data_IF_485511303996
#
_entry.id   IF_485511303996
#
_cell.length_a   1.000
_cell.length_b   1.000
_cell.length_c   1.000
_cell.angle_alpha   90.00
_cell.angle_beta   90.00
_cell.angle_gamma   90.00
#
_symmetry.space_group_name_H-M   'P 1'
#
loop_
_entity.id
_entity.type
_entity.pdbx_description
1 polymer ?
#
# COMPACT_ATOMS: atom_id res chain seq x y z
N UNK A 1 -6.71 10.95 8.25
CA UNK A 1 -8.18 10.30 7.94
C UNK A 1 -8.20 10.27 9.51
N UNK A 2 -9.96 10.10 9.74
CA UNK A 2 -10.59 10.04 10.51
C UNK A 2 -10.75 9.03 11.34
N UNK A 3 -11.25 8.75 12.62
CA UNK A 3 -11.18 7.22 13.39
C UNK A 3 -12.19 6.33 12.66
N UNK A 4 -13.64 6.76 11.81
CA UNK A 4 -14.59 6.61 11.51
C UNK A 4 -13.82 5.81 10.13
N UNK A 5 -12.81 5.98 9.34
CA UNK A 5 -12.41 6.05 7.98
C UNK A 5 -12.67 4.23 8.27
N UNK A 6 -11.97 3.22 9.06
CA UNK A 6 -11.64 2.04 8.48
C UNK A 6 -13.37 1.49 8.67
N UNK A 7 -14.40 1.87 9.77
CA UNK A 7 -15.56 1.61 9.79
C UNK A 7 -16.69 1.86 8.64
N UNK A 8 -16.08 2.81 7.59
CA UNK A 8 -16.79 3.20 6.36
C UNK A 8 -16.18 2.33 5.28
N UNK A 9 -15.23 1.72 5.21
CA UNK A 9 -14.37 0.79 4.15
C UNK A 9 -14.73 -0.17 4.85
N UNK A 10 -15.06 -0.92 6.21
CA UNK A 10 -15.76 -2.49 6.18
C UNK A 10 -16.95 -2.34 5.47
N UNK A 11 -17.86 -0.76 6.37
CA UNK A 11 -19.17 -0.64 5.83
C UNK A 11 -19.40 -1.14 4.21
N UNK A 12 -18.28 -0.56 3.42
CA UNK A 12 -18.34 -0.44 1.74
C UNK A 12 -18.25 -1.49 1.10
N UNK A 13 -17.43 -2.65 1.55
CA UNK A 13 -17.00 -3.62 1.16
C UNK A 13 -17.86 -4.87 1.78
N UNK A 14 -18.50 -4.76 3.09
CA UNK A 14 -19.83 -5.78 2.94
C UNK A 14 -21.32 -5.54 1.88
N UNK A 15 -21.19 -4.67 1.49
CA UNK A 15 -22.54 -3.79 0.95
C UNK A 15 -21.73 -4.19 -0.42
N UNK A 16 -20.81 -4.09 -1.19
CA UNK A 16 -20.18 -4.42 -2.26
C UNK A 16 -19.84 -5.93 -2.72
N UNK A 17 -19.51 -6.32 -1.56
CA UNK A 17 -19.68 -8.24 -2.21
C UNK A 17 -18.57 -8.52 -3.02
N UNK A 18 -17.23 -7.45 -3.63
CA UNK A 18 -16.76 -7.57 -4.55
C UNK A 18 -16.04 -8.81 -4.48
N UNK A 19 -15.75 -10.15 -5.78
CA UNK A 19 -15.04 -11.40 -6.65
C UNK A 19 -13.29 -10.77 -6.12
N UNK A 20 -13.19 -11.17 -4.87
CA UNK A 20 -11.21 -11.19 -4.92
C UNK A 20 -10.62 -12.60 -5.28
N UNK A 21 -9.95 -12.99 -5.80
CA UNK A 21 -8.77 -13.60 -6.22
C UNK A 21 -8.12 -13.98 -4.90
N UNK A 22 -7.34 -14.58 -4.06
CA UNK A 22 -6.75 -14.96 -3.18
C UNK A 22 -5.64 -16.06 -3.75
N UNK A 23 -4.03 -15.44 -3.99
CA UNK A 23 -3.33 -16.56 -3.98
C UNK A 23 -3.29 -17.46 -3.27
N UNK A 24 -2.50 -18.57 -3.63
CA UNK A 24 -2.35 -19.66 -2.27
C UNK A 24 -1.29 -20.26 -2.75
N UNK A 25 -0.12 -21.06 -2.15
CA UNK A 25 0.78 -22.21 -2.63
C UNK A 25 1.16 -22.83 -1.91
N UNK A 26 1.00 -23.14 -0.68
CA UNK A 26 1.44 -23.88 0.57
C UNK A 26 0.02 -23.41 1.33
N UNK A 27 -0.18 -24.57 2.39
CA UNK A 27 -1.03 -25.02 3.42
C UNK A 27 -0.41 -24.08 4.43
N UNK A 28 -1.30 -22.85 5.15
CA UNK A 28 -0.63 -22.30 6.39
C UNK A 28 -1.67 -22.09 7.46
N UNK A 29 -2.27 -22.65 8.14
CA UNK A 29 -3.44 -22.23 9.47
C UNK A 29 -4.41 -20.57 8.94
N UNK A 30 -3.05 -19.81 9.24
CA UNK A 30 -3.47 -18.58 9.35
C UNK A 30 -3.67 -18.22 8.40
N UNK A 31 -3.86 -18.80 7.37
CA UNK A 31 -3.64 -18.27 5.91
C UNK A 31 -5.55 -18.62 5.48
N UNK A 32 -5.58 -19.83 5.94
CA UNK A 32 -7.12 -20.03 5.52
C UNK A 32 -8.37 -19.46 6.39
N UNK A 33 -7.65 -19.17 7.93
CA UNK A 33 -8.86 -18.99 8.76
C UNK A 33 -8.65 -17.41 8.50
N UNK A 34 -7.97 -16.48 7.38
CA UNK A 34 -7.68 -15.21 7.38
C UNK A 34 -9.01 -15.27 6.13
N UNK A 35 -8.87 -16.00 5.03
CA UNK A 35 -9.73 -16.45 4.21
C UNK A 35 -10.87 -16.51 4.46
N UNK A 36 -11.44 -17.26 5.45
CA UNK A 36 -12.70 -17.36 6.24
C UNK A 36 -13.77 -16.27 6.52
N UNK A 37 -12.35 -15.48 7.71
CA UNK A 37 -12.77 -14.00 7.68
C UNK A 37 -13.09 -13.18 6.73
N UNK A 38 -12.20 -12.99 5.83
CA UNK A 38 -12.13 -12.34 4.66
C UNK A 38 -13.73 -12.68 3.83
N UNK A 39 -14.22 -13.35 4.00
CA UNK A 39 -15.49 -14.10 3.38
C UNK A 39 -16.83 -13.45 3.96
N UNK A 40 -16.49 -12.81 4.96
CA UNK A 40 -17.46 -11.61 5.52
C UNK A 40 -17.65 -10.12 4.74
N UNK A 41 -16.68 -10.14 3.97
CA UNK A 41 -16.32 -9.08 3.27
C UNK A 41 -16.23 -9.10 1.53
N UNK A 42 -16.02 -10.08 1.07
CA UNK A 42 -15.70 -10.47 -0.34
C UNK A 42 -16.31 -11.63 -0.66
N UNK A 43 -16.82 -11.84 -2.10
CA UNK A 43 -16.83 -13.36 -2.32
C UNK A 43 -15.55 -13.87 -2.86
N UNK A 44 -14.54 -14.59 -1.86
CA UNK A 44 -13.34 -15.18 -2.02
C UNK A 44 -12.98 -16.21 -3.03
N UNK A 45 -12.29 -15.62 -4.36
CA UNK A 45 -11.49 -17.17 -5.32
C UNK A 45 -10.32 -17.53 -4.22
N UNK A 46 -9.96 -18.50 -4.48
CA UNK A 46 -8.91 -19.20 -3.91
C UNK A 46 -8.30 -19.78 -5.50
N UNK A 47 -6.87 -19.14 -5.76
CA UNK A 47 -6.52 -19.16 -6.97
C UNK A 47 -5.09 -20.04 -6.13
N UNK A 48 -4.73 -21.32 -6.87
CA UNK A 48 -3.70 -22.40 -6.36
C UNK A 48 -3.96 -23.64 -5.75
N UNK A 49 -3.31 -23.80 -4.84
CA UNK A 49 -3.21 -25.03 -4.71
C UNK A 49 -2.40 -25.24 -3.50
N UNK A 50 -3.44 -25.02 -2.02
CA UNK A 50 -2.83 -25.09 -0.50
C UNK A 50 -2.27 -26.46 -0.35
N UNK A 51 -2.18 -27.74 -0.87
CA UNK A 51 -1.85 -29.17 -0.91
C UNK A 51 -3.08 -29.94 -0.37
N UNK A 52 -2.46 -31.33 -0.39
CA UNK A 52 -3.97 -32.10 0.31
C UNK A 52 -4.25 -32.17 1.63
N UNK A 53 -3.71 -31.76 2.23
CA UNK A 53 -3.96 -31.53 4.11
C UNK A 53 -5.05 -30.68 4.39
N UNK A 54 -4.83 -29.61 3.75
CA UNK A 54 -6.17 -28.60 3.79
C UNK A 54 -7.64 -28.54 3.14
N UNK A 55 -8.17 -28.17 4.46
CA UNK A 55 -9.41 -28.21 4.59
C UNK A 55 -10.14 -26.74 3.82
N UNK A 56 -10.96 -26.54 2.66
CA UNK A 56 -11.00 -25.17 1.89
C UNK A 56 -12.43 -25.15 2.12
N UNK A 57 -13.21 -25.64 2.66
CA UNK A 57 -14.49 -26.14 3.08
C UNK A 57 -15.25 -25.81 1.97
N UNK A 58 -15.81 -25.03 1.85
CA UNK A 58 -16.92 -24.24 0.34
C UNK A 58 -16.35 -23.19 -0.50
N UNK A 59 -15.15 -22.68 0.13
CA UNK A 59 -14.37 -22.10 -0.73
C UNK A 59 -14.56 -22.58 -2.35
N UNK A 60 -14.51 -21.25 -3.09
CA UNK A 60 -14.57 -21.53 -4.74
C UNK A 60 -12.89 -21.63 -4.56
N UNK A 61 -12.20 -22.69 -5.56
CA UNK A 61 -10.84 -23.16 -5.65
C UNK A 61 -10.79 -23.12 -7.24
N UNK A 62 -9.48 -22.36 -7.66
CA UNK A 62 -8.96 -22.82 -9.08
C UNK A 62 -7.68 -23.11 -8.92
N UNK A 63 -7.50 -24.09 -9.15
CA UNK A 63 -6.09 -24.95 -9.46
C UNK A 63 -5.32 -24.51 -10.70
N UNK A 64 -3.95 -24.24 -10.59
CA UNK A 64 -3.60 -23.66 -11.93
C UNK A 64 -1.99 -24.21 -11.31
N UNK A 65 -1.34 -24.55 -12.15
CA UNK A 65 0.32 -24.94 -12.21
C UNK A 65 0.97 -23.75 -12.37
N UNK A 66 0.45 -22.38 -12.40
CA UNK A 66 1.10 -21.30 -12.09
C UNK A 66 0.00 -20.44 -11.83
N UNK A 67 0.10 -20.33 -10.13
CA UNK A 67 -1.15 -19.41 -9.72
C UNK A 67 -1.04 -17.88 -10.10
N UNK A 68 0.58 -17.66 -10.00
CA UNK A 68 0.46 -16.03 -10.10
C UNK A 68 0.33 -15.51 -11.74
N UNK A 69 0.34 -15.98 -12.62
CA UNK A 69 -0.14 -16.10 -14.08
C UNK A 69 -1.96 -16.18 -13.82
N UNK A 70 -2.19 -17.38 -13.40
CA UNK A 70 -4.02 -17.14 -13.25
C UNK A 70 -4.39 -16.16 -12.21
N UNK A 71 -3.90 -15.86 -11.20
CA UNK A 71 -4.36 -14.71 -10.49
C UNK A 71 -4.47 -13.22 -11.41
N UNK A 72 -3.46 -13.07 -11.86
CA UNK A 72 -3.17 -11.61 -13.11
C UNK A 72 -4.17 -11.72 -13.92
N UNK A 73 -4.38 -13.08 -14.74
CA UNK A 73 -5.20 -13.36 -15.78
C UNK A 73 -6.59 -12.97 -15.32
N UNK A 74 -6.92 -13.37 -14.25
CA UNK A 74 -8.50 -13.19 -13.97
C UNK A 74 -8.93 -11.82 -13.44
N UNK A 75 -7.78 -11.62 -13.60
CA UNK A 75 -8.13 -9.46 -12.98
C UNK A 75 -8.08 -8.95 -14.31
N UNK A 76 -6.94 -9.00 -15.49
CA UNK A 76 -7.22 -8.54 -16.72
C UNK A 76 -8.30 -8.92 -16.96
N UNK A 77 -8.77 -10.07 -17.23
CA UNK A 77 -9.99 -10.15 -17.56
C UNK A 77 -11.27 -10.11 -16.93
N UNK A 78 -11.22 -9.12 -15.75
CA UNK A 78 -12.37 -8.96 -14.90
C UNK A 78 -13.19 -9.85 -14.41
N UNK A 79 -12.76 -11.05 -14.20
CA UNK A 79 -13.46 -12.12 -13.93
C UNK A 79 -13.52 -12.15 -12.17
N UNK A 80 -12.18 -11.32 -11.44
CA UNK A 80 -12.11 -10.96 -10.48
C UNK A 80 -12.23 -9.19 -10.58
N UNK A 81 -12.50 -8.39 -9.67
CA UNK A 81 -12.64 -7.15 -8.88
C UNK A 81 -11.18 -6.71 -8.49
N UNK A 82 -10.76 -7.36 -7.70
CA UNK A 82 -9.57 -7.43 -7.05
C UNK A 82 -8.84 -8.65 -6.77
N UNK A 83 -7.73 -8.63 -6.32
CA UNK A 83 -6.48 -9.36 -5.95
C UNK A 83 -5.43 -9.23 -4.92
N UNK A 84 -5.24 -10.27 -3.96
CA UNK A 84 -4.46 -10.37 -2.41
C UNK A 84 -3.54 -11.80 -2.68
N UNK A 85 -2.00 -11.05 -3.15
CA UNK A 85 -0.98 -12.17 -3.07
C UNK A 85 -1.05 -13.44 -2.09
N UNK A 86 -1.28 -13.27 -1.43
CA UNK A 86 -1.66 -14.24 -0.48
C UNK A 86 0.10 -14.43 -0.19
N UNK A 87 0.71 -16.15 -0.06
CA UNK A 87 1.50 -16.45 -0.17
C UNK A 87 2.58 -16.76 -1.48
N UNK A 88 2.17 -16.56 -2.09
CA UNK A 88 2.70 -16.38 -3.80
C UNK A 88 4.04 -15.24 -3.93
N UNK A 89 4.89 -15.74 -4.54
CA UNK A 89 5.93 -14.86 -4.96
C UNK A 89 6.36 -13.48 -5.28
N UNK A 90 6.49 -12.75 -4.31
CA UNK A 90 6.12 -11.37 -4.64
C UNK A 90 6.88 -10.85 -6.21
N UNK A 91 7.53 -11.44 -6.00
CA UNK A 91 8.45 -10.98 -7.49
C UNK A 91 7.90 -11.38 -8.69
N UNK A 92 7.18 -13.00 -8.75
CA UNK A 92 6.83 -13.13 -9.57
C UNK A 92 5.57 -12.93 -9.89
N UNK A 93 4.54 -12.31 -8.73
CA UNK A 93 2.93 -11.26 -8.99
C UNK A 93 3.54 -10.22 -9.47
N UNK A 94 4.33 -9.37 -8.99
CA UNK A 94 4.78 -7.89 -9.55
C UNK A 94 5.12 -7.93 -10.76
N UNK A 95 5.92 -8.95 -10.93
CA UNK A 95 6.56 -8.82 -12.50
C UNK A 95 5.71 -9.12 -13.22
N UNK A 96 4.30 -10.08 -13.21
CA UNK A 96 3.30 -10.51 -13.92
C UNK A 96 2.37 -8.97 -14.36
N UNK A 97 1.88 -8.66 -12.89
CA UNK A 97 0.87 -7.25 -12.95
C UNK A 97 1.67 -6.32 -13.43
N UNK A 98 2.91 -6.10 -13.52
CA UNK A 98 3.74 -4.81 -14.62
C UNK A 98 3.51 -4.90 -15.85
N UNK A 99 4.05 -6.22 -16.00
CA UNK A 99 3.58 -6.44 -17.81
C UNK A 99 2.79 -6.91 -18.38
N UNK A 100 1.83 -7.26 -17.81
CA UNK A 100 0.07 -7.35 -18.05
C UNK A 100 -0.24 -6.27 -18.67
N UNK A 101 -0.21 -5.04 -17.04
CA UNK A 101 -0.78 -3.94 -17.27
C UNK A 101 -0.23 -2.78 -18.29
N UNK A 102 1.23 -2.90 -18.48
CA UNK A 102 2.28 -2.26 -18.50
C UNK A 102 2.31 -0.97 -17.54
N UNK A 103 2.41 -1.36 -16.30
CA UNK A 103 2.16 -0.31 -15.22
C UNK A 103 3.56 -0.87 -14.67
N UNK A 104 4.25 0.72 -13.76
CA UNK A 104 4.77 0.01 -12.56
C UNK A 104 4.15 0.62 -11.46
N UNK A 105 4.37 -0.46 -10.86
CA UNK A 105 3.35 -0.71 -9.51
C UNK A 105 4.25 -0.08 -8.33
N UNK A 106 3.40 0.49 -7.36
CA UNK A 106 3.86 1.51 -6.23
C UNK A 106 2.93 1.07 -4.91
N UNK A 107 3.58 0.66 -3.69
CA UNK A 107 3.29 0.36 -2.56
C UNK A 107 2.85 1.60 -1.55
N UNK A 108 1.77 1.74 -1.25
CA UNK A 108 0.96 2.19 -0.29
C UNK A 108 0.41 1.29 1.17
N UNK A 109 1.07 1.52 2.14
CA UNK A 109 0.96 0.86 3.40
C UNK A 109 -0.52 1.51 3.99
N UNK A 110 -1.56 1.30 4.94
CA UNK A 110 -2.20 1.59 5.68
C UNK A 110 -2.05 1.56 6.83
N UNK A 111 -1.43 2.64 7.61
CA UNK A 111 -1.26 2.35 9.36
C UNK A 111 -2.56 2.85 10.07
N UNK A 112 -3.27 2.58 10.87
CA UNK A 112 -3.93 2.93 12.06
C UNK A 112 -4.04 2.68 13.33
N UNK A 113 -3.62 3.59 13.79
CA UNK A 113 -3.22 3.98 15.51
C UNK A 113 -4.81 4.62 15.72
N UNK A 114 -4.71 4.21 17.10
CA UNK A 114 -6.03 4.66 17.75
C UNK A 114 -6.66 6.09 17.37
N UNK A 115 -6.59 6.85 17.34
CA UNK A 115 -6.88 7.93 17.09
C UNK A 115 -6.22 9.02 15.53
N UNK A 116 -5.53 7.97 14.71
CA UNK A 116 -5.58 8.74 13.52
C UNK A 116 -4.71 6.86 12.64
N UNK A 117 -5.66 7.23 11.36
CA UNK A 117 -5.26 6.85 10.14
C UNK A 117 -4.68 7.37 9.22
N UNK A 118 -3.41 6.46 7.97
CA UNK A 118 -2.86 7.22 7.46
C UNK A 118 -2.00 6.52 6.20
N UNK A 119 -1.62 6.75 4.92
CA UNK A 119 -1.28 5.79 4.22
C UNK A 119 0.75 6.15 4.60
N UNK A 120 1.29 4.93 3.85
CA UNK A 120 2.66 5.17 4.09
C UNK A 120 3.50 5.14 2.78
N UNK A 121 4.26 5.52 2.25
CA UNK A 121 4.92 5.70 0.93
C UNK A 121 6.12 6.63 0.59
N UNK A 122 7.28 5.85 0.24
CA UNK A 122 7.29 4.21 -0.38
C UNK A 122 7.53 3.12 0.85
N UNK A 123 6.68 2.26 0.79
CA UNK A 123 7.57 1.21 1.58
C UNK A 123 8.16 -0.42 1.29
N UNK A 124 8.41 0.09 -0.59
CA UNK A 124 9.48 -0.68 -1.05
C UNK A 124 10.68 -0.65 -1.12
N UNK A 125 11.36 -1.32 -1.23
CA UNK A 125 13.03 -1.14 -0.78
C UNK A 125 13.67 -0.20 -2.07
N UNK A 126 12.68 -0.42 -3.16
CA UNK A 126 13.48 -0.14 -4.51
C UNK A 126 12.20 0.71 -5.17
N UNK A 127 11.77 2.10 -4.19
CA UNK A 127 10.99 2.96 -4.54
C UNK A 127 11.41 4.23 -4.13
N UNK A 128 10.95 5.19 -5.01
CA UNK A 128 11.14 6.25 -4.15
C UNK A 128 12.52 6.73 -4.60
N UNK A 129 13.80 6.27 -5.14
CA UNK A 129 14.91 6.62 -5.54
C UNK A 129 15.29 7.97 -6.22
N UNK A 130 13.79 8.69 -6.97
CA UNK A 130 13.90 9.44 -7.38
C UNK A 130 12.78 10.65 -7.31
N UNK A 131 12.86 11.87 -7.45
CA UNK A 131 11.93 13.11 -6.83
C UNK A 131 10.74 12.75 -7.71
N UNK A 132 10.82 12.31 -9.11
CA UNK A 132 9.83 11.95 -10.20
C UNK A 132 8.77 10.26 -10.05
N UNK A 133 9.74 9.79 -9.14
CA UNK A 133 9.15 8.46 -8.46
C UNK A 133 8.58 8.67 -7.41
N UNK A 134 8.84 9.66 -6.54
CA UNK A 134 8.00 10.52 -5.34
C UNK A 134 7.00 11.42 -5.42
N UNK A 135 7.39 12.18 -6.45
CA UNK A 135 5.86 12.75 -6.90
C UNK A 135 5.07 12.04 -7.42
N UNK A 136 5.19 10.96 -8.49
CA UNK A 136 4.08 9.95 -8.55
C UNK A 136 3.46 9.37 -7.34
N UNK A 137 3.97 8.94 -6.41
CA UNK A 137 3.26 8.76 -4.92
C UNK A 137 2.58 9.53 -4.34
N UNK A 138 3.36 10.47 -4.30
CA UNK A 138 2.41 11.64 -3.80
C UNK A 138 1.25 12.11 -4.65
N UNK A 139 1.65 12.15 -5.96
CA UNK A 139 0.26 12.58 -6.06
C UNK A 139 -1.16 11.59 -6.45
N UNK A 140 -0.21 10.12 -7.56
CA UNK A 140 -1.46 8.97 -7.54
C UNK A 140 -1.99 8.68 -6.10
N UNK A 141 -1.41 8.92 -5.09
CA UNK A 141 -1.50 8.19 -3.96
C UNK A 141 -2.55 9.28 -3.41
N UNK A 142 -2.69 11.06 -3.80
CA UNK A 142 -3.82 11.49 -3.36
C UNK A 142 -4.57 11.74 -3.89
N UNK A 143 -5.10 10.75 -5.80
CA UNK A 143 -5.71 10.29 -6.21
C UNK A 143 -6.49 9.12 -5.78
N UNK A 144 -6.10 8.50 -5.51
CA UNK A 144 -6.58 7.40 -4.95
C UNK A 144 -7.08 7.43 -3.53
N UNK A 145 -6.36 8.74 -2.47
CA UNK A 145 -7.42 9.09 -1.43
C UNK A 145 -8.57 9.63 -2.15
N UNK A 146 -8.65 10.27 -2.96
CA UNK A 146 -9.62 10.86 -3.20
C UNK A 146 -11.07 10.27 -3.63
N UNK A 147 -10.80 9.02 -4.66
CA UNK A 147 -11.13 7.90 -5.41
C UNK A 147 -11.97 7.48 -4.08
N UNK A 148 -11.60 7.59 -2.77
CA UNK A 148 -12.00 7.36 -1.23
C UNK A 148 -13.05 7.88 -0.63
N UNK A 149 -13.42 9.23 -1.06
CA UNK A 149 -14.28 10.44 -0.69
C UNK A 149 -13.36 11.34 0.43
N UNK A 150 -11.92 11.28 0.61
CA UNK A 150 -10.74 11.13 1.42
C UNK A 150 -10.31 12.67 0.74
N UNK A 151 -10.28 14.05 1.03
CA UNK A 151 -9.37 15.16 0.28
C UNK A 151 -8.02 15.29 1.10
N UNK A 152 -6.94 14.63 0.64
CA UNK A 152 -5.86 14.71 1.53
C UNK A 152 -5.60 15.24 1.67
N UNK A 153 -4.60 15.40 3.63
CA UNK A 153 -3.45 16.09 3.38
C UNK A 153 -2.25 15.24 3.46
N UNK A 154 -0.75 15.80 2.59
CA UNK A 154 0.01 14.73 2.25
C UNK A 154 1.43 15.37 2.92
N UNK A 155 2.10 14.58 3.86
CA UNK A 155 3.22 15.33 4.46
C UNK A 155 4.28 14.64 3.59
N UNK A 156 5.61 15.37 3.10
CA UNK A 156 6.72 15.20 2.72
C UNK A 156 8.00 14.90 3.49
N UNK A 157 8.49 13.80 3.90
CA UNK A 157 9.34 13.57 4.73
C UNK A 157 10.62 13.90 4.21
N UNK A 158 11.88 14.20 4.64
CA UNK A 158 13.49 14.67 4.30
C UNK A 158 14.18 13.98 5.20
N UNK A 159 15.78 13.87 5.37
CA UNK A 159 16.49 13.03 5.71
C UNK A 159 17.06 14.37 7.37
N UNK A 160 16.74 15.54 7.07
CA UNK A 160 16.99 16.33 8.17
C UNK A 160 15.69 17.20 9.13
N UNK A 161 15.68 18.13 9.91
CA UNK A 161 15.08 19.12 10.32
C UNK A 161 15.02 20.16 9.32
N UNK A 162 14.19 21.04 9.19
CA UNK A 162 14.43 22.00 8.55
C UNK A 162 15.94 23.36 8.85
N UNK A 163 15.81 23.36 10.28
CA UNK A 163 17.18 23.95 10.69
C UNK A 163 18.74 23.20 10.56
N UNK A 164 18.76 22.14 9.82
CA UNK A 164 19.52 21.22 9.74
C UNK A 164 20.29 21.65 8.20
N UNK A 165 20.27 22.62 7.46
CA UNK A 165 20.62 23.10 5.95
C UNK A 165 22.07 23.55 6.80
N UNK A 166 22.77 22.67 5.95
CA UNK A 166 24.34 23.24 6.02
C UNK A 166 25.31 22.20 6.81
N UNK A 167 24.66 21.50 7.42
CA UNK A 167 25.18 20.37 8.02
C UNK A 167 26.12 19.10 7.33
N UNK A 168 25.42 18.69 6.35
CA UNK A 168 26.12 17.57 5.27
C UNK A 168 25.24 18.03 3.86
N UNK A 169 26.12 17.71 2.98
CA UNK A 169 25.64 17.93 1.41
C UNK A 169 24.54 16.50 1.15
N UNK A 170 24.23 15.70 2.64
CA UNK A 170 23.55 14.42 2.48
C UNK A 170 21.90 14.85 2.70
N UNK A 171 22.26 15.65 3.82
CA UNK A 171 20.97 16.45 4.54
C UNK A 171 20.45 17.18 3.18
N UNK A 172 21.06 18.22 3.16
CA UNK A 172 20.78 19.74 2.37
C UNK A 172 20.13 19.56 0.65
N UNK A 173 20.36 17.55 0.37
CA UNK A 173 20.26 17.52 -0.59
C UNK A 173 18.50 16.98 -0.19
N UNK A 174 18.35 16.23 0.46
CA UNK A 174 17.29 15.77 1.23
C UNK A 174 16.31 17.02 1.22
N UNK A 175 16.40 17.49 1.80
CA UNK A 175 16.18 18.90 2.53
C UNK A 175 15.22 19.89 0.97
N UNK A 176 16.32 19.91 -0.10
CA UNK A 176 15.87 20.84 -1.65
C UNK A 176 14.95 19.69 -2.04
N UNK A 177 15.27 18.51 -2.22
CA UNK A 177 14.29 17.78 -2.98
C UNK A 177 12.99 17.29 -2.32
N UNK A 178 12.88 17.37 -1.00
CA UNK A 178 11.62 17.60 -0.53
C UNK A 178 10.47 18.56 -0.89
N UNK A 179 11.38 20.03 -0.27
CA UNK A 179 11.19 21.41 -0.89
C UNK A 179 10.06 21.73 -2.21
N UNK A 180 11.31 20.99 -2.88
CA UNK A 180 10.85 20.85 -4.61
C UNK A 180 9.84 19.83 -4.59
N UNK A 181 9.52 18.75 -4.13
CA UNK A 181 8.43 18.05 -4.34
C UNK A 181 7.18 18.52 -3.79
N UNK A 182 7.24 18.94 -2.63
CA UNK A 182 6.03 19.61 -2.03
C UNK A 182 5.21 20.89 -3.01
N UNK A 183 6.29 21.51 -3.68
CA UNK A 183 6.17 22.34 -4.65
C UNK A 183 5.25 21.93 -5.78
N UNK A 184 5.74 20.89 -6.40
CA UNK A 184 5.54 20.24 -7.38
C UNK A 184 3.44 19.46 -7.39
N UNK A 185 4.05 18.85 -6.62
CA UNK A 185 2.88 18.38 -5.93
C UNK A 185 1.53 19.24 -5.50
N UNK A 186 1.89 20.64 -4.66
CA UNK A 186 1.07 21.49 -4.66
C UNK A 186 0.62 22.27 -6.36
N UNK A 187 1.35 22.19 -7.24
CA UNK A 187 1.07 22.63 -8.78
C UNK A 187 -0.02 21.68 -9.19
N UNK A 188 0.07 20.72 -8.89
CA UNK A 188 -0.63 19.49 -9.30
C UNK A 188 -1.76 19.43 -8.55
N UNK A 189 -1.96 20.51 -7.95
CA UNK A 189 -3.70 20.47 -6.73
C UNK A 189 -3.89 19.17 -6.01
N UNK A 190 -2.35 19.10 -5.01
CA UNK A 190 -2.43 18.28 -3.88
C UNK A 190 -2.18 18.77 -2.76
N UNK A 191 -2.65 18.61 -1.63
CA UNK A 191 -2.58 19.77 -0.37
C UNK A 191 -1.26 18.98 0.16
N UNK A 192 -0.55 19.59 -0.34
CA UNK A 192 1.21 18.62 0.31
C UNK A 192 2.08 19.63 1.40
N UNK A 193 2.48 19.38 1.98
CA UNK A 193 3.73 20.47 2.85
C UNK A 193 5.10 19.35 3.46
N UNK A 194 5.99 20.12 3.58
CA UNK A 194 7.30 19.30 3.43
C UNK A 194 7.52 19.83 5.31
N UNK A 195 7.56 18.27 5.96
CA UNK A 195 7.73 18.24 7.44
C UNK A 195 9.04 17.87 7.99
N UNK A 196 10.24 17.94 7.57
CA UNK A 196 11.61 18.19 7.69
C UNK A 196 11.84 16.30 7.99
N UNK A 197 12.65 16.03 8.74
CA UNK A 197 12.41 14.17 9.20
C UNK A 197 11.59 13.84 10.43
N UNK A 198 10.83 15.17 10.87
CA UNK A 198 9.94 15.23 12.21
C UNK A 198 8.61 14.52 11.65
N UNK A 199 8.68 13.03 11.88
CA UNK A 199 7.28 12.18 11.52
C UNK A 199 6.22 12.16 12.34
N UNK A 200 6.16 12.97 13.77
CA UNK A 200 5.24 13.43 14.69
C UNK A 200 4.20 14.57 14.29
N UNK A 201 5.59 15.38 13.70
CA UNK A 201 4.12 16.53 13.11
C UNK A 201 3.49 16.54 11.37
N UNK A 202 3.70 14.90 11.18
CA UNK A 202 3.08 14.87 9.95
C UNK A 202 1.27 14.71 10.57
N UNK A 203 1.07 14.24 11.86
CA UNK A 203 -0.34 13.86 12.91
C UNK A 203 -1.10 14.98 12.68
N UNK A 204 -2.64 13.92 11.47
CA UNK A 204 -3.41 14.56 11.10
C UNK A 204 -3.83 14.12 9.39
N UNK A 205 -2.97 14.28 8.69
CA UNK A 205 -2.61 14.22 6.94
C UNK A 205 -2.80 12.24 6.99
N UNK A 206 -3.03 12.63 5.86
CA UNK A 206 -3.74 10.96 5.42
C UNK A 206 -2.93 10.57 4.77
N UNK A 207 -1.84 11.15 3.91
CA UNK A 207 -0.87 10.69 3.35
C UNK A 207 0.68 10.91 3.82
N UNK A 208 1.72 10.16 3.95
CA UNK A 208 2.70 10.70 4.40
C UNK A 208 4.11 9.86 3.41
N UNK A 209 4.78 10.62 2.73
CA UNK A 209 5.69 10.26 1.78
C UNK A 209 7.11 10.35 2.66
N UNK A 210 7.84 8.76 2.69
CA UNK A 210 8.96 8.85 3.35
C UNK A 210 10.05 9.34 2.23
N UNK A 211 10.97 9.23 2.75
CA UNK A 211 13.03 10.36 1.68
C UNK A 211 13.33 9.38 1.03
N UNK A 212 12.89 7.98 1.08
CA UNK A 212 13.31 7.08 0.09
C UNK A 212 12.63 5.29 0.46
N UNK A 213 12.32 4.39 -0.14
CA UNK A 213 12.29 2.78 0.22
C UNK A 213 12.55 2.52 1.54
N UNK A 214 13.47 2.73 1.73
CA UNK A 214 14.53 1.81 3.28
C UNK A 214 13.64 2.63 4.39
N UNK A 215 13.80 4.21 4.40
CA UNK A 215 13.30 4.97 5.55
C UNK A 215 12.06 4.63 5.90
N UNK A 216 10.64 4.20 4.76
CA UNK A 216 9.55 4.37 4.40
C UNK A 216 9.24 2.40 5.23
N UNK A 217 10.02 1.75 4.81
CA UNK A 217 10.14 -0.01 5.19
C UNK A 217 10.37 0.00 6.56
N UNK A 218 11.29 0.83 7.26
CA UNK A 218 11.60 1.06 9.03
C UNK A 218 10.97 1.58 9.31
N UNK A 219 10.01 2.68 9.12
CA UNK A 219 9.16 3.11 9.42
C UNK A 219 8.16 2.45 9.80
N UNK A 220 7.57 1.90 8.87
CA UNK A 220 6.32 0.61 8.61
C UNK A 220 6.43 -0.29 9.74
N UNK A 221 7.50 -1.04 9.61
CA UNK A 221 8.30 -2.22 10.78
C UNK A 221 8.19 -1.61 12.05
N UNK A 222 8.68 -0.59 11.99
CA UNK A 222 8.98 0.11 13.84
C UNK A 222 7.23 0.25 14.36
N UNK A 223 6.25 1.20 13.83
CA UNK A 223 4.94 1.50 13.57
C UNK A 223 3.98 -0.17 14.09
N UNK A 224 4.45 -1.15 12.98
CA UNK A 224 3.26 -2.61 12.92
C UNK A 224 3.94 -3.29 13.57
N UNK A 225 5.16 -3.80 13.64
CA UNK A 225 5.84 -4.64 14.66
C UNK A 225 6.20 -4.42 15.39
N UNK A 226 6.82 -3.85 16.45
CA UNK A 226 6.94 -3.27 17.52
C UNK A 226 5.62 -2.33 18.17
N UNK A 227 4.87 -1.63 17.66
CA UNK A 227 3.90 -0.95 18.68
C UNK A 227 2.77 -1.19 18.21
N UNK A 228 2.33 -1.96 17.53
CA UNK A 228 0.66 -2.92 17.47
C UNK A 228 0.11 -1.93 16.83
N UNK A 229 0.73 -0.80 15.99
CA UNK A 229 -0.37 -0.23 14.69
C UNK A 229 -0.84 -0.82 13.69
#
# INVERSE_FOLDING_TARGET
MDTGFLDRMERAAKGRQARIGIGVDTCGLNIIEGIEAASEYAEIVMVGDPGPDCDIGTLEQIRAEDPASTLVGLLEKGEIDGAVRGNLSATRVMSRISKTFEVRVRRLSLLALPDWSFFLAPVGIDEGDSISDRLKLAVQGAEYLKSMDVDPGVSILSGGRLEDLGRCDRVDRTLAEAELLARLARDAGVRAEHRGILIETCRGDDLIVAPDGISGNLIFRTLMLLSGA
#
